data_IF_501115802202
#
_entry.id   IF_501115802202
#
_cell.length_a   1.000
_cell.length_b   1.000
_cell.length_c   1.000
_cell.angle_alpha   90.00
_cell.angle_beta   90.00
_cell.angle_gamma   90.00
#
_symmetry.space_group_name_H-M   'P 1'
#
loop_
_entity.id
_entity.type
_entity.pdbx_description
1 polymer ?
#
# COMPACT_ATOMS: atom_id res chain seq x y z
N UNK A 1 3.86 -10.48 -25.10
CA UNK A 1 4.68 -10.55 -23.40
C UNK A 1 5.09 -8.73 -23.67
N UNK A 2 5.48 -8.30 -24.47
CA UNK A 2 6.02 -6.82 -24.20
C UNK A 2 4.51 -5.59 -23.87
N UNK A 3 3.44 -6.02 -24.70
CA UNK A 3 1.98 -5.45 -24.60
C UNK A 3 1.58 -5.72 -23.18
N UNK A 4 1.89 -6.99 -22.24
CA UNK A 4 1.37 -7.05 -21.26
C UNK A 4 2.34 -6.11 -20.20
N UNK A 5 3.35 -5.93 -20.74
CA UNK A 5 4.24 -5.59 -19.56
C UNK A 5 4.16 -3.76 -19.41
N UNK A 6 3.77 -3.55 -21.29
CA UNK A 6 3.70 -1.71 -21.36
C UNK A 6 2.40 -1.87 -20.59
N UNK A 7 0.98 -2.55 -20.66
CA UNK A 7 0.08 -2.15 -20.02
C UNK A 7 -0.13 -2.32 -18.56
N UNK A 8 1.26 -2.76 -17.91
CA UNK A 8 1.22 -2.53 -15.99
C UNK A 8 2.51 -1.61 -15.82
N UNK A 9 3.00 -0.67 -16.64
CA UNK A 9 3.19 0.29 -16.43
C UNK A 9 2.75 1.60 -16.65
N UNK A 10 1.31 1.37 -17.51
CA UNK A 10 0.23 2.24 -17.42
C UNK A 10 -0.37 2.61 -16.32
N UNK A 11 -0.75 1.71 -15.22
CA UNK A 11 -2.02 2.09 -13.82
C UNK A 11 -0.18 2.34 -12.85
N UNK A 12 0.20 3.39 -12.73
CA UNK A 12 1.24 4.07 -11.72
C UNK A 12 0.45 4.25 -10.71
N UNK A 13 0.64 3.71 -9.77
CA UNK A 13 -0.35 4.70 -8.83
C UNK A 13 0.28 6.25 -8.49
N UNK A 14 -0.86 6.77 -8.52
CA UNK A 14 -0.67 8.30 -7.82
C UNK A 14 0.10 8.52 -6.44
N UNK A 15 -0.17 7.46 -5.30
CA UNK A 15 0.24 7.88 -4.17
C UNK A 15 1.23 6.65 -3.77
N UNK A 16 2.12 6.38 -3.41
CA UNK A 16 3.10 5.91 -2.62
C UNK A 16 3.14 6.00 -1.08
N UNK A 17 3.22 4.52 -0.68
CA UNK A 17 3.32 4.51 0.54
C UNK A 17 4.49 4.95 1.40
N UNK A 18 3.89 5.44 2.45
CA UNK A 18 5.28 6.02 3.52
C UNK A 18 4.68 6.26 5.05
N UNK A 19 5.12 6.50 5.81
CA UNK A 19 4.99 6.50 7.25
C UNK A 19 3.35 6.67 7.72
N UNK A 20 2.71 7.97 6.75
CA UNK A 20 1.56 7.80 7.36
C UNK A 20 0.20 8.34 6.95
N UNK A 21 0.56 7.62 5.00
CA UNK A 21 -0.66 7.15 4.02
C UNK A 21 -1.09 6.12 4.61
N UNK A 22 -1.18 5.04 4.89
CA UNK A 22 -1.27 3.52 4.91
C UNK A 22 -2.81 3.05 4.45
N UNK A 23 -3.71 4.17 5.03
CA UNK A 23 -4.92 3.54 5.09
C UNK A 23 -5.49 4.08 4.11
N UNK A 24 -4.92 5.12 3.00
CA UNK A 24 -5.40 5.46 1.67
C UNK A 24 -4.56 4.42 1.02
N UNK A 25 -3.29 4.44 1.10
CA UNK A 25 -2.59 3.23 0.04
C UNK A 25 -3.42 2.71 -0.17
N UNK A 26 -3.69 1.37 1.32
CA UNK A 26 -3.88 0.25 1.16
C UNK A 26 -5.20 0.34 0.40
N UNK A 27 -5.83 1.43 0.33
CA UNK A 27 -7.59 1.32 -0.57
C UNK A 27 -6.87 0.85 -1.48
N UNK A 28 -6.37 1.81 -2.09
CA UNK A 28 -6.06 2.52 -3.27
C UNK A 28 -5.46 1.20 -4.08
N UNK A 29 -4.31 0.35 -3.28
CA UNK A 29 -3.60 -0.61 -4.10
C UNK A 29 -4.62 -1.88 -4.26
N UNK A 30 -5.44 -2.47 -2.90
CA UNK A 30 -6.25 -3.03 -3.26
C UNK A 30 -7.15 -3.16 -4.09
N UNK A 31 -7.87 -1.78 -4.35
CA UNK A 31 -8.64 -1.27 -5.39
C UNK A 31 -7.98 -2.02 -6.60
N UNK A 32 -6.76 -1.64 -6.97
CA UNK A 32 -5.99 -1.86 -8.46
C UNK A 32 -5.52 -3.27 -8.48
N UNK A 33 -5.50 -4.27 -7.48
CA UNK A 33 -5.08 -5.15 -7.78
C UNK A 33 -6.65 -5.73 -7.90
N UNK A 34 -7.75 -5.78 -7.17
CA UNK A 34 -8.94 -5.95 -7.78
C UNK A 34 -9.14 -6.53 -8.84
N UNK A 35 -9.10 -5.39 -9.60
CA UNK A 35 -9.25 -5.10 -10.65
C UNK A 35 -8.57 -5.51 -11.72
N UNK A 36 -7.60 -5.83 -11.63
CA UNK A 36 -6.49 -6.89 -12.46
C UNK A 36 -6.94 -8.11 -12.11
N UNK A 37 -7.48 -8.77 -11.28
CA UNK A 37 -8.54 -10.22 -10.67
C UNK A 37 -7.12 -11.25 -10.21
N UNK A 38 -6.14 -10.29 -9.26
CA UNK A 38 -4.97 -10.73 -8.71
C UNK A 38 -5.53 -10.77 -7.15
N UNK A 39 -6.57 -10.40 -7.26
CA UNK A 39 -6.94 -10.21 -5.50
C UNK A 39 -6.07 -11.09 -4.24
N UNK A 40 -6.35 -12.72 -4.73
CA UNK A 40 -6.24 -13.23 -4.11
C UNK A 40 -4.78 -13.77 -3.62
N UNK A 41 -3.69 -13.30 -4.81
CA UNK A 41 -2.29 -13.82 -4.50
C UNK A 41 -2.07 -12.18 -3.66
N UNK A 42 -2.49 -11.27 -3.55
CA UNK A 42 -2.60 -10.15 -2.09
C UNK A 42 -3.08 -10.68 -0.70
N UNK A 43 -4.34 -10.82 -0.67
CA UNK A 43 -4.54 -11.47 0.71
C UNK A 43 -4.28 -12.84 1.04
N UNK A 44 -3.89 -13.61 0.19
CA UNK A 44 -3.09 -15.20 0.38
C UNK A 44 -4.62 -15.88 0.22
N UNK A 45 -5.52 -16.09 -0.49
CA UNK A 45 -6.72 -16.92 -0.66
C UNK A 45 -6.47 -17.45 -1.87
N UNK A 46 -5.85 -16.83 -2.47
CA UNK A 46 -4.81 -17.97 -3.54
C UNK A 46 -3.66 -18.67 -3.45
N UNK A 47 -4.02 -19.96 -2.56
CA UNK A 47 -2.69 -20.32 -1.93
C UNK A 47 -1.76 -20.93 -3.33
N UNK A 48 -0.60 -21.08 -3.28
CA UNK A 48 0.96 -21.35 -3.85
C UNK A 48 0.17 -22.69 -3.91
N UNK A 49 -0.28 -23.69 -4.90
CA UNK A 49 0.25 -25.21 -4.65
C UNK A 49 1.23 -25.86 -4.67
N UNK A 50 0.43 -26.90 -3.91
CA UNK A 50 1.68 -27.86 -3.06
C UNK A 50 1.82 -28.51 -4.54
N UNK A 51 3.18 -29.32 -4.86
CA UNK A 51 3.36 -30.91 -5.20
C UNK A 51 3.15 -32.22 -4.71
N UNK A 52 2.57 -33.03 -4.92
CA UNK A 52 1.51 -33.41 -5.37
C UNK A 52 0.19 -32.83 -4.86
N UNK A 53 -1.15 -32.68 -5.37
CA UNK A 53 -1.36 -32.99 -6.88
C UNK A 53 -1.54 -31.71 -7.88
N UNK A 54 -0.63 -30.49 -7.70
CA UNK A 54 -0.51 -29.25 -8.43
C UNK A 54 0.46 -30.03 -9.75
N UNK A 55 -0.03 -29.83 -11.37
CA UNK A 55 0.80 -29.46 -12.34
C UNK A 55 1.46 -28.67 -12.39
N UNK A 56 2.82 -28.59 -12.97
CA UNK A 56 4.12 -27.77 -12.93
C UNK A 56 3.35 -26.74 -13.59
N UNK A 57 2.51 -26.54 -14.67
CA UNK A 57 1.98 -25.04 -15.57
C UNK A 57 0.83 -24.90 -14.40
N UNK A 58 0.31 -24.94 -13.22
CA UNK A 58 -0.53 -24.25 -12.26
C UNK A 58 0.56 -23.63 -11.36
N UNK A 59 1.47 -24.26 -10.91
CA UNK A 59 2.65 -23.96 -10.45
C UNK A 59 3.36 -22.66 -11.25
N UNK A 60 3.86 -22.31 -11.94
CA UNK A 60 4.44 -21.48 -13.16
C UNK A 60 3.25 -20.51 -12.84
N UNK A 61 1.94 -20.52 -13.65
CA UNK A 61 1.29 -19.77 -13.37
C UNK A 61 1.17 -18.90 -12.22
N UNK A 62 0.71 -19.40 -11.04
CA UNK A 62 0.90 -18.94 -9.42
C UNK A 62 2.11 -18.34 -9.48
N UNK A 63 3.37 -18.38 -9.33
CA UNK A 63 4.70 -17.91 -9.56
C UNK A 63 4.72 -16.73 -10.21
N UNK A 64 4.44 -16.75 -11.55
CA UNK A 64 4.03 -15.69 -12.75
C UNK A 64 2.98 -14.70 -12.15
N UNK A 65 2.16 -14.97 -11.77
CA UNK A 65 1.32 -13.91 -11.27
C UNK A 65 1.13 -13.57 -9.73
N UNK A 66 1.98 -14.08 -8.94
CA UNK A 66 2.82 -13.72 -7.66
C UNK A 66 3.82 -12.33 -7.59
N UNK A 67 4.59 -13.12 -8.61
CA UNK A 67 5.56 -12.20 -9.32
C UNK A 67 5.17 -10.65 -9.74
N UNK A 68 4.11 -10.44 -10.38
CA UNK A 68 2.93 -9.33 -11.22
C UNK A 68 2.90 -8.36 -9.82
N UNK A 69 1.93 -9.11 -9.04
CA UNK A 69 1.76 -7.98 -7.95
C UNK A 69 2.75 -7.65 -6.67
N UNK A 70 3.82 -8.78 -6.89
CA UNK A 70 5.34 -8.37 -6.02
C UNK A 70 6.24 -6.90 -6.71
N UNK A 71 5.95 -6.58 -7.78
CA UNK A 71 6.49 -6.09 -8.72
C UNK A 71 5.59 -4.72 -8.38
N UNK A 72 4.14 -4.76 -8.49
CA UNK A 72 3.72 -3.56 -8.56
C UNK A 72 3.42 -3.16 -6.77
N UNK A 73 3.51 -4.06 -6.02
CA UNK A 73 3.97 -3.65 -4.36
C UNK A 73 5.21 -2.89 -4.42
N UNK A 74 6.15 -2.96 -5.01
CA UNK A 74 7.65 -2.93 -4.57
C UNK A 74 7.45 -1.38 -5.40
N UNK A 75 6.75 -1.18 -6.79
CA UNK A 75 6.46 0.31 -7.63
C UNK A 75 6.03 1.06 -6.90
N UNK A 76 5.11 0.72 -5.91
CA UNK A 76 4.24 0.90 -5.11
C UNK A 76 4.14 2.03 -3.76
N UNK A 77 5.48 1.68 -3.29
CA UNK A 77 6.10 2.02 -1.74
C UNK A 77 7.27 3.07 -1.96
N UNK A 78 7.81 3.81 -1.51
CA UNK A 78 9.15 4.84 -0.99
C UNK A 78 10.57 3.46 -1.00
N UNK A 79 11.06 4.11 -1.83
CA UNK A 79 12.12 3.52 -1.74
C UNK A 79 12.93 3.11 -0.55
N UNK A 80 13.09 3.83 0.52
CA UNK A 80 13.37 3.67 2.42
C UNK A 80 12.47 2.47 2.64
N UNK A 81 11.42 1.97 2.19
CA UNK A 81 10.74 0.77 2.62
C UNK A 81 11.12 -0.29 1.92
N UNK A 82 11.78 -0.61 0.36
CA UNK A 82 12.06 -1.41 -0.28
C UNK A 82 12.88 -2.42 0.43
N UNK A 83 13.95 -2.08 1.12
CA UNK A 83 14.93 -3.03 1.73
C UNK A 83 14.35 -4.12 2.96
N UNK A 84 13.18 -3.76 3.61
CA UNK A 84 12.30 -4.42 4.42
C UNK A 84 11.63 -5.83 3.61
N UNK A 85 11.44 -5.30 2.03
CA UNK A 85 10.30 -6.36 1.37
C UNK A 85 11.51 -7.05 0.79
N UNK A 86 12.66 -7.31 0.75
CA UNK A 86 13.60 -7.50 -0.09
C UNK A 86 13.56 -9.66 -0.30
N UNK A 87 13.44 -9.63 1.25
CA UNK A 87 13.35 -10.83 1.54
C UNK A 87 12.48 -11.86 1.31
N UNK A 88 11.05 -11.10 1.39
CA UNK A 88 9.80 -11.67 1.63
C UNK A 88 9.58 -12.51 0.67
N UNK A 89 8.44 -14.00 0.88
CA UNK A 89 8.52 -14.59 -0.29
C UNK A 89 7.57 -14.88 -1.30
N UNK A 90 6.45 -13.89 -1.00
CA UNK A 90 5.46 -14.07 -1.84
C UNK A 90 4.47 -12.49 -1.69
N UNK A 91 4.01 -12.17 -2.56
CA UNK A 91 2.81 -10.99 -2.31
C UNK A 91 1.93 -10.58 -1.17
N UNK A 92 1.64 -11.99 -0.58
CA UNK A 92 0.84 -11.90 0.08
C UNK A 92 1.59 -11.81 2.00
N UNK A 93 3.12 -12.41 2.26
CA UNK A 93 3.77 -12.07 2.79
C UNK A 93 4.76 -10.48 2.89
N UNK A 94 4.52 -9.82 1.76
CA UNK A 94 4.81 -8.46 1.66
C UNK A 94 3.55 -7.66 2.23
N UNK A 95 2.41 -7.82 1.80
CA UNK A 95 1.21 -7.31 1.67
C UNK A 95 1.02 -7.13 3.46
N UNK A 96 1.25 -8.16 3.92
CA UNK A 96 1.02 -8.34 6.00
C UNK A 96 2.11 -7.58 6.14
N UNK A 97 3.55 -8.05 5.94
CA UNK A 97 4.35 -7.00 6.39
C UNK A 97 4.20 -5.65 6.64
N UNK A 98 3.54 -4.66 5.14
CA UNK A 98 2.86 -3.60 5.47
C UNK A 98 1.93 -3.41 6.42
N UNK A 99 1.15 -3.88 6.73
CA UNK A 99 0.39 -4.07 7.12
C UNK A 99 0.51 -3.98 8.54
N UNK A 100 1.14 -5.05 9.01
CA UNK A 100 1.63 -4.78 10.29
C UNK A 100 2.66 -3.70 10.92
N UNK A 101 2.83 -3.29 9.98
CA UNK A 101 4.52 -2.19 10.27
C UNK A 101 3.59 -0.70 10.25
N UNK A 102 2.60 -0.83 9.26
CA UNK A 102 2.25 0.57 9.21
C UNK A 102 0.89 1.11 9.35
N UNK A 103 -0.12 0.08 9.48
CA UNK A 103 -1.49 0.41 9.51
C UNK A 103 -1.62 0.99 11.31
N UNK A 104 -0.52 0.51 12.30
CA UNK A 104 -1.16 1.36 13.54
C UNK A 104 -0.40 2.73 13.55
N UNK A 105 0.79 2.77 12.71
CA UNK A 105 1.41 4.67 12.75
C UNK A 105 0.28 5.47 11.92
N UNK A 106 -0.25 4.91 10.54
CA UNK A 106 -1.20 5.26 10.07
C UNK A 106 -2.18 6.01 11.15
N UNK A 107 -3.04 5.06 11.69
CA UNK A 107 -4.04 5.10 12.66
C UNK A 107 -3.59 6.39 14.16
N UNK A 108 -1.87 6.14 14.44
CA UNK A 108 -1.40 7.39 15.48
C UNK A 108 -1.40 8.50 14.73
N UNK A 109 -1.12 8.38 13.74
CA UNK A 109 -1.01 9.90 12.85
C UNK A 109 -2.25 10.45 12.77
N UNK A 110 -3.03 10.26 12.30
CA UNK A 110 -4.95 10.69 12.27
C UNK A 110 -5.22 10.83 13.91
N UNK A 111 -5.13 10.40 14.90
CA UNK A 111 -5.24 10.40 16.37
C UNK A 111 -4.20 11.59 16.42
N UNK A 112 -3.06 11.67 16.51
CA UNK A 112 -2.31 12.54 16.02
C UNK A 112 -3.03 14.15 16.37
N UNK A 113 -3.41 14.00 14.60
CA UNK A 113 -3.84 15.39 13.22
C UNK A 113 -5.26 15.71 14.89
N UNK A 114 -6.09 14.76 15.42
CA UNK A 114 -7.19 14.86 15.82
C UNK A 114 -6.99 15.66 17.18
N UNK A 115 -5.95 15.29 17.88
CA UNK A 115 -5.43 16.03 19.01
C UNK A 115 -4.82 17.13 18.76
N UNK A 116 -4.38 17.33 17.75
CA UNK A 116 -3.61 18.71 17.52
C UNK A 116 -4.51 19.40 17.26
N UNK A 117 -5.55 18.84 16.67
CA UNK A 117 -6.89 20.00 15.73
C UNK A 117 -7.92 20.69 17.29
N UNK A 118 -7.64 19.70 17.86
CA UNK A 118 -8.57 19.86 19.10
C UNK A 118 -7.93 21.09 20.25
N UNK A 119 -6.83 20.71 20.07
CA UNK A 119 -5.52 21.80 20.61
C UNK A 119 -5.63 22.97 20.13
N UNK A 120 -5.60 23.36 19.04
CA UNK A 120 -5.86 24.66 18.22
C UNK A 120 -6.77 25.48 18.91
N UNK A 121 -6.09 26.58 19.16
CA UNK A 121 -6.73 27.80 19.79
C UNK A 121 -6.34 28.83 19.09
N UNK A 122 -6.95 30.10 18.93
CA UNK A 122 -6.53 30.99 18.07
C UNK A 122 -5.30 31.74 18.74
N UNK A 123 -5.38 31.75 20.02
CA UNK A 123 -4.51 32.48 20.72
C UNK A 123 -4.08 34.19 20.61
N UNK A 124 -2.49 34.18 20.30
CA UNK A 124 -2.55 35.59 19.86
C UNK A 124 -2.02 35.54 18.53
N UNK A 125 -2.81 34.68 17.73
CA UNK A 125 -2.42 34.65 16.02
C UNK A 125 -3.75 35.15 15.63
N UNK A 126 -3.47 36.22 14.79
CA UNK A 126 -4.19 36.51 13.70
C UNK A 126 -5.32 35.73 12.84
N UNK A 127 -6.28 35.92 12.95
CA UNK A 127 -7.45 35.21 11.85
C UNK A 127 -6.78 34.19 10.96
N UNK A 128 -6.35 34.83 10.00
CA UNK A 128 -5.91 34.15 9.13
C UNK A 128 -4.54 32.93 9.14
N UNK A 129 -3.62 33.47 10.08
CA UNK A 129 -2.49 32.28 10.69
C UNK A 129 -3.16 30.95 11.27
N UNK A 130 -4.00 31.63 11.95
CA UNK A 130 -4.98 30.39 12.88
C UNK A 130 -5.92 29.69 11.82
N UNK A 131 -6.47 30.09 10.66
CA UNK A 131 -7.44 29.67 9.33
C UNK A 131 -6.93 28.30 9.12
N UNK A 132 -5.23 29.20 8.42
CA UNK A 132 -4.14 28.27 7.61
C UNK A 132 -3.83 27.64 8.32
N UNK A 133 -3.56 27.29 9.91
CA UNK A 133 -2.84 26.14 10.77
C UNK A 133 -4.07 24.67 10.61
N UNK A 134 -5.04 25.46 10.87
CA UNK A 134 -6.47 24.82 10.83
C UNK A 134 -6.51 24.15 10.03
N UNK A 135 -6.96 24.65 8.53
CA UNK A 135 -6.90 24.21 7.19
C UNK A 135 -5.74 22.87 7.30
N UNK A 136 -4.51 23.64 7.36
CA UNK A 136 -3.42 22.39 6.85
C UNK A 136 -3.55 21.29 7.83
N UNK A 137 -3.66 21.32 9.26
CA UNK A 137 -3.99 20.19 9.95
C UNK A 137 -5.27 19.41 9.20
N UNK A 138 -6.43 19.92 8.80
CA UNK A 138 -7.70 19.49 8.14
C UNK A 138 -7.29 18.66 6.79
N UNK A 139 -6.17 19.19 6.46
CA UNK A 139 -6.00 18.79 5.00
C UNK A 139 -4.58 17.70 4.77
N UNK A 140 -3.89 17.44 6.03
CA UNK A 140 -3.17 16.07 5.99
C UNK A 140 -3.20 15.01 6.04
#
# INVERSE_FOLDING_TARGET
>A
MVSELTSMESDQMSTRLNSKNYAIWAFQFRTMIKGKGFLGHLDGTSARPVVPPATDQELAKWVQNDAKVRSLLLNSVDPTILLGLRLLSSAAVMWKSLADTYACTSNNRQFELEVELAALHQGNLDVASYFNAARLLWTE
#
